data_IF_876391777400
#
_entry.id   IF_876391777400
#
_cell.length_a   1.000
_cell.length_b   1.000
_cell.length_c   1.000
_cell.angle_alpha   90.00
_cell.angle_beta   90.00
_cell.angle_gamma   90.00
#
_symmetry.space_group_name_H-M   'P 1'
#
loop_
_entity.id
_entity.type
_entity.pdbx_description
1 polymer ?
#
# COMPACT_ATOMS: atom_id res chain seq x y z
N UNK A 1 31.38 -10.61 26.51
CA UNK A 1 32.22 -11.47 25.70
C UNK A 1 31.14 -12.45 25.43
N UNK A 2 31.09 -13.38 27.01
CA UNK A 2 30.22 -14.62 27.30
C UNK A 2 28.68 -14.49 26.29
N UNK A 3 28.30 -13.44 26.03
CA UNK A 3 27.06 -13.28 25.70
C UNK A 3 26.83 -13.64 23.88
N UNK A 4 28.37 -13.08 23.52
CA UNK A 4 28.37 -13.49 22.05
C UNK A 4 28.41 -14.64 21.86
N UNK A 5 29.48 -15.31 22.14
CA UNK A 5 29.41 -17.02 22.15
C UNK A 5 28.64 -18.05 22.41
N UNK A 6 27.54 -17.06 23.25
CA UNK A 6 26.13 -18.04 23.28
C UNK A 6 25.08 -18.39 22.13
N UNK A 7 25.27 -16.85 21.77
CA UNK A 7 24.58 -16.86 20.16
C UNK A 7 25.29 -17.40 19.38
N UNK A 8 26.19 -17.19 19.09
CA UNK A 8 27.11 -17.89 17.82
C UNK A 8 27.45 -19.35 18.36
N UNK A 9 27.20 -20.17 19.06
CA UNK A 9 26.71 -21.92 19.63
C UNK A 9 25.54 -21.60 18.79
N UNK A 10 24.99 -21.07 19.06
CA UNK A 10 22.63 -21.30 18.77
C UNK A 10 22.95 -21.11 17.44
N UNK A 11 23.44 -20.12 16.63
CA UNK A 11 23.60 -20.17 15.72
C UNK A 11 24.34 -21.54 14.77
N UNK A 12 25.53 -22.66 15.14
CA UNK A 12 26.24 -22.97 14.91
C UNK A 12 24.89 -24.58 14.62
N UNK A 13 24.23 -24.59 15.81
CA UNK A 13 23.06 -25.54 15.77
C UNK A 13 21.90 -25.57 14.78
N UNK A 14 22.05 -24.44 13.85
CA UNK A 14 20.82 -24.58 12.82
C UNK A 14 21.02 -24.65 11.64
N UNK A 15 22.31 -24.95 11.47
CA UNK A 15 23.13 -25.38 10.43
C UNK A 15 22.62 -26.67 9.71
N UNK A 16 21.39 -26.77 8.92
CA UNK A 16 21.07 -27.92 8.61
C UNK A 16 21.84 -28.25 7.21
N UNK A 17 22.21 -29.12 7.19
CA UNK A 17 23.34 -29.75 6.06
C UNK A 17 22.03 -30.64 4.94
N UNK A 18 21.89 -29.73 3.42
CA UNK A 18 20.81 -30.24 2.51
C UNK A 18 22.06 -30.45 1.64
N UNK A 19 21.92 -32.04 0.69
CA UNK A 19 22.80 -32.29 -0.45
C UNK A 19 24.50 -31.12 -0.18
N UNK A 20 24.69 -31.83 0.68
CA UNK A 20 26.55 -30.97 0.76
C UNK A 20 26.82 -29.39 0.54
N UNK A 21 25.57 -28.89 0.91
CA UNK A 21 25.38 -27.06 0.96
C UNK A 21 25.30 -26.66 2.54
N UNK A 22 26.14 -26.01 3.07
CA UNK A 22 25.82 -24.95 3.94
C UNK A 22 25.22 -23.85 3.58
N UNK A 23 23.52 -23.88 4.48
CA UNK A 23 22.68 -22.95 4.08
C UNK A 23 22.82 -22.14 5.90
N UNK A 24 23.28 -20.87 5.60
CA UNK A 24 23.52 -19.91 7.24
C UNK A 24 22.72 -19.27 6.67
N UNK A 25 21.43 -18.86 7.31
CA UNK A 25 20.35 -17.81 7.50
C UNK A 25 20.76 -16.99 8.60
N UNK A 26 21.15 -15.96 7.86
CA UNK A 26 21.62 -14.73 8.80
C UNK A 26 21.33 -13.57 8.62
N UNK A 27 20.15 -13.00 8.74
CA UNK A 27 19.49 -11.83 8.76
C UNK A 27 20.21 -10.99 9.77
N UNK A 28 21.27 -11.34 10.52
CA UNK A 28 21.71 -9.93 11.80
C UNK A 28 23.33 -9.89 11.72
N UNK A 29 24.07 -10.42 10.74
CA UNK A 29 25.64 -10.22 10.71
C UNK A 29 25.96 -9.64 8.90
N UNK A 30 27.05 -8.78 8.86
CA UNK A 30 27.46 -8.44 7.95
C UNK A 30 28.69 -9.68 7.07
N UNK A 31 28.54 -9.89 6.15
CA UNK A 31 29.31 -11.11 5.38
C UNK A 31 30.92 -10.86 5.70
N UNK A 32 31.66 -9.88 6.26
CA UNK A 32 32.67 -9.90 6.63
C UNK A 32 33.03 -10.44 8.32
N UNK A 33 31.87 -10.43 9.02
CA UNK A 33 32.22 -11.30 10.08
C UNK A 33 32.10 -12.87 10.10
N UNK A 34 31.45 -13.21 8.72
CA UNK A 34 31.33 -14.31 8.62
C UNK A 34 32.01 -15.47 7.97
N UNK A 35 32.87 -14.76 6.68
CA UNK A 35 34.39 -15.08 6.43
C UNK A 35 35.54 -15.07 7.68
N UNK A 36 35.37 -13.96 8.34
CA UNK A 36 36.02 -14.12 9.69
C UNK A 36 36.48 -15.35 10.33
N UNK A 37 35.17 -15.48 11.03
CA UNK A 37 34.95 -17.13 11.57
C UNK A 37 35.40 -18.96 10.99
N UNK A 38 34.76 -18.55 9.85
CA UNK A 38 35.00 -20.01 8.98
C UNK A 38 36.36 -20.11 8.58
N UNK A 39 37.11 -18.87 8.85
CA UNK A 39 38.62 -19.20 8.61
C UNK A 39 39.33 -20.06 9.79
N UNK A 40 38.44 -19.81 11.17
CA UNK A 40 39.29 -20.12 12.57
C UNK A 40 38.41 -21.16 12.54
N UNK A 41 37.66 -22.08 12.27
CA UNK A 41 37.36 -23.44 11.98
C UNK A 41 37.90 -24.23 11.35
N UNK A 42 38.74 -24.27 10.65
CA UNK A 42 40.17 -25.42 9.31
C UNK A 42 39.15 -25.81 8.19
N UNK A 43 37.66 -24.67 8.59
CA UNK A 43 36.89 -25.43 6.67
C UNK A 43 37.43 -24.34 5.43
N UNK A 44 37.81 -25.52 4.79
CA UNK A 44 38.20 -25.27 3.92
C UNK A 44 37.04 -25.08 2.86
N UNK A 45 36.12 -23.77 2.75
CA UNK A 45 34.94 -23.50 1.82
C UNK A 45 36.00 -22.69 0.83
N UNK A 46 35.66 -23.65 -0.62
CA UNK A 46 35.91 -23.02 -1.50
C UNK A 46 34.55 -21.88 -1.73
N UNK A 47 35.45 -20.57 -2.38
CA UNK A 47 34.43 -19.43 -2.86
C UNK A 47 33.30 -19.81 -3.96
N UNK A 48 32.98 -21.21 -4.38
CA UNK A 48 31.85 -21.45 -5.24
C UNK A 48 30.87 -22.04 -4.31
N UNK A 49 31.19 -22.56 -2.87
CA UNK A 49 30.35 -23.07 -2.09
C UNK A 49 29.40 -22.55 -1.36
N UNK A 50 29.79 -21.17 -1.02
CA UNK A 50 28.93 -20.35 -0.03
C UNK A 50 27.84 -19.42 -0.87
N UNK A 51 26.81 -20.11 -1.04
CA UNK A 51 25.44 -18.80 -1.63
C UNK A 51 24.88 -18.66 -0.50
N UNK A 52 25.68 -17.14 -0.01
CA UNK A 52 24.69 -16.22 1.34
C UNK A 52 23.05 -15.72 0.39
N UNK A 53 22.61 -16.89 0.76
CA UNK A 53 21.07 -16.63 0.43
C UNK A 53 20.71 -15.22 1.39
N UNK A 54 21.36 -13.84 1.48
CA UNK A 54 20.46 -13.20 2.02
C UNK A 54 18.96 -13.02 1.88
N UNK A 55 18.23 -13.36 2.11
CA UNK A 55 16.46 -13.82 2.21
C UNK A 55 16.63 -12.11 2.93
N UNK A 56 16.85 -10.86 1.75
CA UNK A 56 16.59 -9.76 2.52
C UNK A 56 14.66 -10.04 1.69
N UNK A 57 14.07 -9.67 2.81
CA UNK A 57 12.35 -9.97 2.68
C UNK A 57 12.16 -8.82 1.57
N UNK A 58 11.88 -8.99 0.20
CA UNK A 58 11.69 -8.63 -0.81
C UNK A 58 11.05 -7.08 -0.53
N UNK A 59 11.39 -6.11 -0.70
CA UNK A 59 10.68 -4.99 -0.17
C UNK A 59 9.61 -4.74 -0.85
N UNK A 60 8.05 -4.96 -0.57
CA UNK A 60 7.02 -4.77 -1.33
C UNK A 60 6.43 -3.60 -2.06
N UNK A 61 6.61 -3.36 -3.21
CA UNK A 61 6.45 -2.31 -4.05
C UNK A 61 4.67 -1.57 -3.78
N UNK A 62 4.38 -0.06 -3.04
CA UNK A 62 3.30 0.49 -2.66
C UNK A 62 2.70 1.05 -4.12
N UNK A 63 1.75 1.25 -4.70
CA UNK A 63 1.25 2.45 -5.07
C UNK A 63 0.34 3.62 -4.99
N UNK A 64 0.19 4.30 -4.89
CA UNK A 64 -1.46 5.12 -4.13
C UNK A 64 -1.55 5.40 -5.41
N UNK A 65 -3.14 5.22 -5.69
CA UNK A 65 -3.94 6.43 -6.84
C UNK A 65 -5.15 6.17 -6.22
N UNK A 66 -5.54 7.69 -6.50
CA UNK A 66 -6.85 8.08 -6.04
C UNK A 66 -7.46 9.20 -7.07
N UNK A 67 -8.90 9.35 -6.32
CA UNK A 67 -9.69 10.28 -7.15
C UNK A 67 -9.72 11.55 -6.25
N UNK A 68 -9.51 12.91 -6.19
CA UNK A 68 -9.92 13.98 -5.68
C UNK A 68 -10.86 15.10 -6.22
N UNK A 69 -11.63 15.83 -5.79
CA UNK A 69 -12.37 17.06 -5.96
C UNK A 69 -12.76 17.84 -5.41
N UNK A 70 -13.22 19.06 -5.78
CA UNK A 70 -13.16 19.99 -4.77
C UNK A 70 -11.80 20.82 -4.06
N UNK A 71 -12.01 20.35 -2.77
CA UNK A 71 -10.77 21.09 -1.79
C UNK A 71 -9.87 20.10 -1.13
N UNK A 72 -9.45 19.15 -2.49
CA UNK A 72 -8.31 18.34 -2.35
C UNK A 72 -8.32 17.69 -1.51
N UNK A 73 -8.94 17.17 -0.59
CA UNK A 73 -9.44 16.48 0.70
C UNK A 73 -8.40 15.07 0.56
N UNK A 74 -8.91 14.50 -0.34
CA UNK A 74 -8.49 12.72 -0.58
C UNK A 74 -6.97 12.64 -1.00
N UNK A 75 -6.69 13.93 -1.96
CA UNK A 75 -5.48 14.42 -2.51
C UNK A 75 -4.41 13.96 -1.51
N UNK A 76 -4.64 15.43 -0.21
CA UNK A 76 -4.24 15.52 0.61
C UNK A 76 -4.12 14.51 1.74
N UNK A 77 -5.06 13.62 2.05
CA UNK A 77 -4.48 12.42 2.56
C UNK A 77 -3.55 11.41 1.57
N UNK A 78 -3.50 11.34 0.83
CA UNK A 78 -3.18 10.46 -0.66
C UNK A 78 -1.14 10.71 -0.85
N UNK A 79 -1.22 12.49 -0.44
CA UNK A 79 -0.16 12.98 -0.59
C UNK A 79 0.90 12.42 1.02
N UNK A 80 0.10 12.41 2.14
CA UNK A 80 0.45 12.55 3.31
C UNK A 80 0.97 11.18 3.23
N UNK A 81 0.29 9.70 2.54
CA UNK A 81 1.12 8.51 2.55
C UNK A 81 1.99 8.48 2.08
N UNK A 82 2.39 9.02 0.84
CA UNK A 82 3.71 9.04 -0.26
C UNK A 82 4.66 9.52 0.65
N UNK A 83 4.18 10.78 1.53
CA UNK A 83 5.58 11.22 2.15
C UNK A 83 6.49 10.54 3.12
N UNK A 84 5.34 9.27 3.80
CA UNK A 84 5.87 8.65 4.69
C UNK A 84 6.34 6.97 3.99
N UNK A 85 5.97 6.95 2.66
CA UNK A 85 6.39 5.53 2.55
C UNK A 85 7.57 5.64 1.07
N UNK A 86 7.53 6.56 0.41
CA UNK A 86 8.78 7.03 -0.65
C UNK A 86 8.19 6.41 -2.02
N UNK A 87 6.42 6.19 -1.90
CA UNK A 87 5.62 5.59 -2.94
C UNK A 87 5.53 5.95 -4.20
N UNK A 88 4.97 5.66 -5.28
CA UNK A 88 4.73 6.00 -6.56
C UNK A 88 3.14 6.48 -6.42
N UNK A 89 2.56 8.12 -6.91
CA UNK A 89 1.44 8.48 -6.70
C UNK A 89 0.85 8.80 -7.71
N UNK A 90 -0.66 8.42 -8.38
CA UNK A 90 -1.26 8.95 -9.05
C UNK A 90 -2.30 9.19 -8.77
N UNK A 91 -2.81 10.06 -9.78
CA UNK A 91 -4.66 10.76 -9.52
C UNK A 91 -5.32 10.25 -10.58
N UNK A 92 -6.15 9.53 -10.71
CA UNK A 92 -6.89 9.09 -11.75
C UNK A 92 -7.76 10.80 -12.31
N UNK A 93 -8.15 10.79 -13.44
CA UNK A 93 -8.60 11.60 -13.91
C UNK A 93 -9.44 11.13 -14.93
N UNK A 94 -10.72 11.85 -14.90
CA UNK A 94 -11.69 11.55 -15.70
C UNK A 94 -11.74 12.29 -17.22
N UNK A 95 -11.40 11.70 -18.64
CA UNK A 95 -11.63 11.75 -19.81
C UNK A 95 -12.72 12.90 -20.19
N UNK A 96 -13.85 13.58 -19.50
CA UNK A 96 -14.56 14.31 -19.53
C UNK A 96 -14.22 14.82 -17.88
N UNK A 97 -13.80 16.10 -17.81
CA UNK A 97 -13.72 16.60 -15.96
C UNK A 97 -15.15 17.31 -15.93
N UNK A 98 -15.56 16.79 -14.19
CA UNK A 98 -16.51 17.38 -13.45
C UNK A 98 -16.37 18.78 -13.73
N UNK A 99 -17.32 20.23 -14.15
CA UNK A 99 -17.20 20.94 -14.21
C UNK A 99 -18.10 21.49 -14.06
N UNK A 100 -18.49 22.94 -13.80
CA UNK A 100 -19.57 23.67 -13.10
C UNK A 100 -19.46 24.07 -11.64
N UNK A 101 -20.69 25.10 -11.26
CA UNK A 101 -20.59 24.97 -9.74
C UNK A 101 -20.68 23.84 -9.07
N UNK A 102 -20.33 23.48 -7.89
CA UNK A 102 -20.39 23.01 -6.78
C UNK A 102 -21.82 22.26 -6.97
N UNK A 103 -22.74 22.80 -6.73
CA UNK A 103 -24.27 21.97 -7.35
C UNK A 103 -24.19 21.10 -8.46
N UNK A 104 -24.29 21.56 -9.07
CA UNK A 104 -23.89 20.75 -10.44
C UNK A 104 -23.12 19.52 -10.81
N UNK A 105 -22.13 19.59 -9.82
CA UNK A 105 -21.21 18.55 -9.80
C UNK A 105 -21.71 17.67 -9.17
N UNK A 106 -22.31 17.96 -7.98
CA UNK A 106 -23.45 17.58 -7.11
C UNK A 106 -24.25 16.77 -7.27
N UNK A 107 -25.18 17.44 -7.99
CA UNK A 107 -26.66 17.05 -8.92
C UNK A 107 -25.66 15.75 -9.72
N UNK A 108 -24.68 15.89 -10.66
CA UNK A 108 -24.31 15.24 -11.82
C UNK A 108 -24.00 13.61 -11.07
N UNK A 109 -23.21 13.96 -10.04
CA UNK A 109 -22.71 12.68 -8.92
C UNK A 109 -23.99 11.66 -8.84
N UNK A 110 -25.01 12.61 -8.06
CA UNK A 110 -26.10 11.61 -7.66
C UNK A 110 -26.70 11.19 -8.97
N UNK A 111 -26.72 11.93 -10.15
CA UNK A 111 -27.49 10.43 -11.35
C UNK A 111 -26.52 9.41 -11.67
N UNK A 112 -25.22 9.74 -11.95
CA UNK A 112 -24.07 8.87 -12.45
C UNK A 112 -24.28 8.00 -10.90
N UNK A 113 -24.24 8.03 -9.99
CA UNK A 113 -24.39 6.68 -8.32
C UNK A 113 -25.61 6.41 -8.74
N UNK A 114 -26.67 7.04 -9.22
CA UNK A 114 -27.98 5.72 -8.90
C UNK A 114 -28.04 5.34 -10.53
N UNK A 115 -27.55 5.98 -11.25
CA UNK A 115 -27.49 4.90 -12.72
C UNK A 115 -26.16 3.74 -12.90
N UNK A 116 -25.39 3.60 -11.38
CA UNK A 116 -24.06 2.81 -11.99
C UNK A 116 -23.25 3.22 -12.57
N UNK A 117 -23.33 4.28 -13.11
CA UNK A 117 -22.78 5.23 -14.44
C UNK A 117 -20.98 5.08 -13.79
N UNK A 118 -20.08 4.12 -15.12
CA UNK A 118 -18.88 4.41 -14.79
C UNK A 118 -18.14 5.47 -15.61
N UNK A 119 -17.44 6.60 -15.63
CA UNK A 119 -17.17 7.75 -16.41
C UNK A 119 -16.02 6.97 -16.96
N UNK A 120 -15.51 7.37 -18.40
CA UNK A 120 -14.52 7.16 -18.58
C UNK A 120 -13.03 7.22 -18.61
N UNK A 121 -11.96 7.39 -17.40
CA UNK A 121 -10.75 7.55 -17.40
C UNK A 121 -9.90 7.38 -18.19
N UNK A 122 -9.04 8.83 -17.93
CA UNK A 122 -7.78 8.92 -18.51
C UNK A 122 -6.84 7.79 -18.43
N UNK A 123 -5.72 7.12 -19.44
CA UNK A 123 -4.92 6.14 -19.14
C UNK A 123 -3.95 6.28 -17.97
N UNK A 124 -3.47 5.30 -17.40
CA UNK A 124 -2.78 5.86 -16.71
C UNK A 124 -1.46 5.28 -17.21
N UNK A 125 -0.17 6.23 -16.63
CA UNK A 125 1.03 5.83 -17.54
C UNK A 125 1.56 4.88 -16.52
N UNK A 126 0.69 3.93 -15.89
CA UNK A 126 1.66 3.12 -14.69
C UNK A 126 0.91 1.39 -15.13
N UNK A 127 1.59 0.42 -14.85
CA UNK A 127 1.18 -0.89 -14.76
C UNK A 127 1.30 -1.58 -13.84
N UNK A 128 -0.19 -1.74 -13.00
CA UNK A 128 -0.47 -2.28 -11.39
C UNK A 128 -0.03 -3.81 -11.53
N UNK A 129 0.65 -4.46 -12.29
CA UNK A 129 1.32 -5.74 -12.34
C UNK A 129 2.48 -5.38 -11.65
N UNK A 130 3.19 -4.08 -11.79
CA UNK A 130 4.47 -3.90 -10.72
C UNK A 130 4.45 -3.85 -9.55
N UNK A 131 3.23 -3.66 -9.37
CA UNK A 131 2.72 -3.29 -7.53
C UNK A 131 2.34 -4.74 -6.54
N UNK A 132 3.04 -4.80 -5.57
CA UNK A 132 2.74 -5.85 -4.35
C UNK A 132 1.04 -5.13 -3.70
N UNK A 133 1.75 -3.80 -3.50
CA UNK A 133 0.75 -3.00 -2.61
C UNK A 133 -0.23 -1.92 -3.22
N UNK A 134 -1.50 -1.93 -3.30
CA UNK A 134 -2.21 -0.63 -3.81
C UNK A 134 -3.06 0.23 -3.17
N UNK A 135 -2.76 0.99 -2.81
CA UNK A 135 -3.38 2.15 -1.93
C UNK A 135 -4.55 3.13 -2.89
N UNK A 136 -5.89 2.84 -2.54
CA UNK A 136 -6.71 3.28 -3.33
C UNK A 136 -7.91 4.33 -2.42
N UNK A 137 -7.31 5.60 -3.23
CA UNK A 137 -8.41 6.52 -1.80
C UNK A 137 -9.63 7.02 -3.22
N UNK A 138 -10.90 7.65 -2.15
CA UNK A 138 -12.14 8.12 -2.73
C UNK A 138 -12.39 9.28 -1.97
N UNK A 139 -12.62 10.36 -2.45
CA UNK A 139 -13.77 10.79 -1.64
C UNK A 139 -15.21 10.05 -1.80
N UNK A 140 -16.41 10.27 -0.59
CA UNK A 140 -17.67 9.72 -0.63
C UNK A 140 -18.72 10.58 -1.24
N UNK A 141 -19.10 10.08 -2.73
CA UNK A 141 -20.06 10.88 -3.26
C UNK A 141 -21.31 9.55 -3.06
N UNK A 142 -22.53 10.41 -2.73
CA UNK A 142 -23.91 10.25 -2.38
C UNK A 142 -24.00 8.25 -1.82
N UNK A 143 -23.22 8.42 -0.62
CA UNK A 143 -22.76 7.40 0.26
C UNK A 143 -22.04 6.10 -0.25
N UNK A 144 -21.25 6.57 -1.25
CA UNK A 144 -20.65 5.56 -1.82
C UNK A 144 -19.80 6.04 -2.63
N UNK A 145 -18.50 5.29 -3.28
CA UNK A 145 -17.14 5.86 -3.89
C UNK A 145 -17.58 6.54 -4.84
N UNK A 146 -16.68 7.59 -5.37
CA UNK A 146 -16.85 8.56 -6.82
C UNK A 146 -16.66 7.47 -7.67
N UNK A 147 -17.43 7.97 -8.96
CA UNK A 147 -17.85 7.39 -9.92
C UNK A 147 -16.28 6.67 -10.56
N UNK A 148 -15.33 7.64 -10.86
CA UNK A 148 -14.09 7.41 -11.56
C UNK A 148 -13.30 6.35 -10.84
N UNK A 149 -13.68 6.63 -9.42
CA UNK A 149 -12.88 5.28 -8.71
C UNK A 149 -13.45 3.69 -9.11
N UNK A 150 -14.40 3.76 -9.08
CA UNK A 150 -15.27 2.88 -9.56
C UNK A 150 -14.98 2.22 -11.16
N UNK A 151 -14.81 3.21 -11.86
CA UNK A 151 -14.37 2.90 -13.07
C UNK A 151 -12.80 1.77 -12.87
N UNK A 152 -12.06 2.79 -12.61
CA UNK A 152 -10.56 2.19 -12.30
C UNK A 152 -10.39 0.98 -11.64
N UNK A 153 -11.42 0.51 -10.30
CA UNK A 153 -11.47 -0.47 -9.35
C UNK A 153 -12.20 -1.97 -10.71
N UNK A 154 -13.36 -1.52 -11.27
CA UNK A 154 -13.91 -2.21 -12.36
C UNK A 154 -12.94 -2.51 -13.86
N UNK A 155 -11.68 -2.08 -13.66
CA UNK A 155 -10.92 -1.96 -14.84
C UNK A 155 -9.92 -3.23 -14.78
N UNK A 156 -9.34 -3.19 -13.52
CA UNK A 156 -8.20 -3.66 -12.60
C UNK A 156 -7.99 -4.85 -12.45
N UNK A 157 -7.10 -5.62 -12.92
CA UNK A 157 -7.06 -6.99 -11.96
C UNK A 157 -6.27 -7.16 -10.75
N UNK A 158 -6.73 -7.53 -9.96
CA UNK A 158 -6.43 -7.13 -7.76
C UNK A 158 -5.87 -8.70 -7.32
N UNK A 159 -5.77 -9.47 -8.49
CA UNK A 159 -5.35 -11.02 -7.92
C UNK A 159 -4.09 -10.96 -7.69
N UNK A 160 -4.17 -11.37 -5.96
CA UNK A 160 -2.94 -11.81 -5.45
C UNK A 160 -2.14 -10.37 -4.86
N UNK A 161 -2.86 -9.39 -5.16
CA UNK A 161 -2.25 -8.31 -4.40
C UNK A 161 -2.94 -7.89 -3.20
N UNK A 162 -2.60 -7.27 -2.17
CA UNK A 162 -2.67 -6.42 -1.11
C UNK A 162 -3.55 -5.10 -1.49
N UNK A 163 -4.46 -4.62 -0.88
CA UNK A 163 -5.22 -3.52 -1.48
C UNK A 163 -5.61 -2.57 -0.17
N UNK A 164 -5.19 -1.37 0.06
CA UNK A 164 -5.30 -0.50 1.08
C UNK A 164 -6.49 0.41 0.77
N UNK A 165 -7.69 0.49 1.08
CA UNK A 165 -9.26 1.30 0.91
C UNK A 165 -8.98 2.85 1.78
N UNK A 166 -8.77 3.73 1.42
CA UNK A 166 -9.17 5.29 2.47
C UNK A 166 -9.98 5.69 1.66
N UNK A 167 -10.57 6.40 2.95
CA UNK A 167 -11.82 7.26 2.04
C UNK A 167 -11.99 8.97 2.64
N UNK A 168 -12.57 9.47 2.06
CA UNK A 168 -12.61 11.14 2.47
C UNK A 168 -14.36 11.32 3.05
N UNK A 169 -14.74 12.01 3.94
CA UNK A 169 -16.49 12.23 3.86
C UNK A 169 -16.26 13.68 4.74
N UNK A 170 -17.69 13.90 4.22
CA UNK A 170 -17.95 15.53 6.05
C UNK A 170 -18.98 14.75 6.41
N UNK A 171 -18.83 13.49 7.37
CA UNK A 171 -19.39 13.10 8.61
C UNK A 171 -20.72 12.22 7.62
N UNK A 172 -20.61 11.75 6.63
CA UNK A 172 -21.34 10.79 6.16
C UNK A 172 -20.97 9.48 5.25
N UNK A 173 -19.82 8.93 6.13
CA UNK A 173 -19.45 8.02 4.86
C UNK A 173 -19.95 6.74 4.18
N UNK A 174 -21.51 6.66 4.55
CA UNK A 174 -22.05 5.63 3.67
C UNK A 174 -21.40 4.30 3.58
N UNK A 175 -21.42 3.46 2.48
CA UNK A 175 -20.87 2.08 2.59
C UNK A 175 -19.47 2.60 1.70
N UNK A 176 -18.83 3.35 1.01
CA UNK A 176 -17.99 3.72 0.54
C UNK A 176 -16.56 1.74 0.66
N UNK A 177 -16.27 2.05 1.78
CA UNK A 177 -15.24 0.99 2.32
C UNK A 177 -15.89 -0.13 1.81
N UNK A 178 -17.08 -0.91 1.82
CA UNK A 178 -17.41 -2.41 1.45
C UNK A 178 -18.00 -2.50 0.06
N UNK A 179 -18.36 -1.18 -0.13
CA UNK A 179 -18.30 -1.27 -1.91
C UNK A 179 -16.97 -1.51 -2.67
N UNK A 180 -15.74 -0.83 -2.08
CA UNK A 180 -14.38 -0.84 -2.19
C UNK A 180 -14.00 -1.88 -2.22
N UNK A 181 -14.26 -2.79 -1.24
CA UNK A 181 -13.81 -3.98 -0.93
C UNK A 181 -14.62 -5.24 -1.95
N UNK A 182 -15.60 -5.02 -2.36
CA UNK A 182 -16.28 -5.76 -3.07
C UNK A 182 -16.16 -5.66 -4.73
N UNK A 183 -15.62 -4.29 -5.05
CA UNK A 183 -14.94 -3.94 -6.10
C UNK A 183 -13.87 -4.62 -6.32
N UNK A 184 -12.89 -4.81 -5.69
CA UNK A 184 -11.69 -5.06 -5.51
C UNK A 184 -10.99 -7.11 -5.50
N UNK A 185 -11.85 -7.64 -6.30
CA UNK A 185 -12.24 -9.13 -6.76
C UNK A 185 -10.47 -9.61 -6.49
N UNK A 186 -10.59 -11.08 -5.53
CA UNK A 186 -9.40 -11.80 -5.72
C UNK A 186 -8.56 -10.77 -4.34
N UNK A 187 -8.33 -9.51 -4.02
CA UNK A 187 -7.24 -8.89 -3.22
C UNK A 187 -7.68 -9.50 -2.33
N UNK A 188 -6.12 -9.15 -1.49
CA UNK A 188 -6.29 -9.67 0.47
C UNK A 188 -6.26 -7.46 0.18
N UNK A 189 -7.72 -7.30 1.06
CA UNK A 189 -8.30 -6.03 1.07
C UNK A 189 -7.77 -5.99 2.86
N UNK A 190 -6.75 -5.12 3.24
CA UNK A 190 -6.59 -4.42 4.52
C UNK A 190 -6.17 -3.22 4.60
N UNK A 191 -6.15 -2.94 5.88
CA UNK A 191 -5.62 -1.36 6.65
C UNK A 191 -6.79 -0.45 5.40
N UNK A 192 -7.71 -0.84 5.81
CA UNK A 192 -8.96 0.15 5.31
C UNK A 192 -9.14 1.26 6.38
N UNK A 193 -9.41 2.66 6.05
CA UNK A 193 -9.54 3.50 6.93
C UNK A 193 -10.69 5.35 5.98
N UNK A 194 -11.14 5.49 6.99
CA UNK A 194 -11.98 6.46 6.89
C UNK A 194 -11.29 7.91 7.68
N UNK A 195 -11.23 8.42 6.50
CA UNK A 195 -11.02 10.30 7.14
C UNK A 195 -12.69 11.26 6.97
N UNK A 196 -12.80 11.60 8.22
CA UNK A 196 -13.46 12.85 8.38
C UNK A 196 -13.07 14.08 7.86
N UNK A 197 -13.20 15.03 7.28
CA UNK A 197 -13.04 16.32 7.07
C UNK A 197 -14.92 16.82 7.07
N UNK A 198 -14.76 18.90 7.89
CA UNK A 198 -15.66 19.17 8.29
C UNK A 198 -17.63 18.70 7.32
N UNK A 199 -17.78 19.02 7.72
CA UNK A 199 -19.12 18.87 7.30
C UNK A 199 -20.37 19.53 6.20
N UNK A 200 -19.47 21.13 6.47
CA UNK A 200 -19.50 21.96 5.03
C UNK A 200 -18.79 21.97 3.98
N UNK A 201 -18.37 20.62 3.84
CA UNK A 201 -17.61 20.32 2.64
C UNK A 201 -16.63 21.17 2.82
N UNK A 202 -15.48 21.64 3.78
CA UNK A 202 -14.68 22.31 3.85
C UNK A 202 -13.17 21.22 3.78
N UNK A 203 -11.96 21.96 3.84
CA UNK A 203 -10.47 21.29 4.27
C UNK A 203 -10.21 20.99 5.74
N UNK A 204 -11.08 21.32 6.39
CA UNK A 204 -10.71 21.32 8.30
C UNK A 204 -10.73 19.59 8.56
N UNK A 205 -9.58 19.12 8.59
CA UNK A 205 -9.59 17.62 9.49
C UNK A 205 -10.03 17.46 10.55
N UNK A 206 -11.25 16.94 10.68
CA UNK A 206 -11.79 16.30 11.59
C UNK A 206 -11.25 14.91 12.14
N UNK A 207 -10.40 14.03 11.68
CA UNK A 207 -10.05 12.66 12.21
C UNK A 207 -8.83 13.21 12.78
N UNK A 208 -8.66 12.62 14.04
CA UNK A 208 -7.47 13.28 14.83
C UNK A 208 -6.35 12.47 13.90
N UNK A 209 -5.38 13.62 13.63
CA UNK A 209 -3.89 13.24 13.02
C UNK A 209 -3.22 12.02 13.63
N UNK A 210 -3.32 11.99 14.83
CA UNK A 210 -2.43 10.47 15.69
C UNK A 210 -3.17 9.33 14.91
N UNK A 211 -4.50 8.99 14.61
CA UNK A 211 -5.10 7.86 13.71
C UNK A 211 -4.41 8.26 12.32
N UNK A 212 -4.06 9.20 12.01
CA UNK A 212 -3.92 9.02 10.60
C UNK A 212 -2.50 8.50 10.28
N UNK A 213 -1.64 8.80 11.86
CA UNK A 213 -0.08 8.64 11.47
C UNK A 213 -0.32 6.64 12.04
N UNK A 214 -0.97 6.54 12.84
CA UNK A 214 -0.91 4.62 13.19
C UNK A 214 -1.97 4.40 11.82
N UNK A 215 -2.70 4.71 11.11
CA UNK A 215 -3.03 4.18 9.58
C UNK A 215 -1.84 4.11 9.02
N UNK A 216 -1.03 5.39 8.33
CA UNK A 216 0.20 5.20 7.87
C UNK A 216 1.42 4.31 8.15
N UNK A 217 1.29 3.93 9.53
CA UNK A 217 2.17 3.25 9.97
C UNK A 217 1.76 1.56 10.00
N UNK A 218 0.82 1.34 10.09
CA UNK A 218 0.25 0.19 9.40
C UNK A 218 0.27 -0.38 7.61
N UNK A 219 0.09 0.86 7.03
CA UNK A 219 0.63 0.23 5.84
C UNK A 219 2.03 0.16 5.63
N UNK A 220 2.95 1.19 6.43
CA UNK A 220 4.34 0.71 5.86
C UNK A 220 4.71 -0.58 6.44
N UNK A 221 3.97 -1.08 7.30
CA UNK A 221 4.55 -2.59 7.75
C UNK A 221 4.09 -3.78 7.04
N UNK A 222 3.55 -3.34 5.71
CA UNK A 222 2.79 -4.17 4.97
C UNK A 222 4.19 -4.14 3.60
N UNK A 223 5.11 -3.59 3.56
CA UNK A 223 6.17 -3.11 2.57
C UNK A 223 7.27 -3.59 3.20
#
# INVERSE_FOLDING_TARGET
MRQVDEIVNLIVETVMCKNDKILIASNWYPASLVKKKSKALDLELTSSSILIETGGKKMKKLLIIYYSWSNGNTERIAKMLQSETDSDILKIDTVVPYSGSYDDVVNQGQNEVQRGYEPEIKPLDINIADYDVIAVGTPTWWYTMAPAVKTFLHQQDFTGKIVVPFMTNGGWPGHVIKDMKAACKGANVVCDMQIQFDSTGGSNLETPQEQINEWIQSVKNLL
#
